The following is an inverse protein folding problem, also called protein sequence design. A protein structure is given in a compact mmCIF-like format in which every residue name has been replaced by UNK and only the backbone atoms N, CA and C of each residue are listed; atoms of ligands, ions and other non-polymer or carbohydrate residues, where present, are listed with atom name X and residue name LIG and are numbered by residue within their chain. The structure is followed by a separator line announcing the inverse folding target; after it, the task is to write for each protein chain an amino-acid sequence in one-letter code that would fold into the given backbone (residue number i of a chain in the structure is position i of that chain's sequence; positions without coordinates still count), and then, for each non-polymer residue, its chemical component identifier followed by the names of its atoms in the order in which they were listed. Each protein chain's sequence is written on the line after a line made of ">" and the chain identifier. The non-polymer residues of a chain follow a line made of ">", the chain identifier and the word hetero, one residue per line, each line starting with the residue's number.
data_IF_399199248910
#
_entry.id   IF_399199248910
#
_cell.length_a   1.000
_cell.length_b   1.000
_cell.length_c   1.000
_cell.angle_alpha   90.00
_cell.angle_beta   90.00
_cell.angle_gamma   90.00
#
_symmetry.space_group_name_H-M   'P 1'
#
loop_
_entity.id
_entity.type
_entity.pdbx_description
1 polymer ?
#
# COMPACT_ATOMS: atom_id res chain seq x y z
N UNK A 1 8.16 45.07 -2.94
CA UNK A 1 8.16 44.20 -2.12
C UNK A 1 6.75 43.79 -1.70
N UNK A 2 5.90 44.88 -1.70
CA UNK A 2 4.57 44.19 -0.72
C UNK A 2 3.49 43.83 -2.18
N UNK A 3 3.90 43.44 -3.04
CA UNK A 3 2.78 43.12 -4.34
C UNK A 3 3.12 41.40 -4.63
N UNK A 4 4.43 40.84 -3.73
CA UNK A 4 4.66 39.66 -4.20
C UNK A 4 4.08 38.63 -2.67
N UNK A 5 3.77 39.55 -1.67
CA UNK A 5 3.33 38.51 -0.71
C UNK A 5 1.69 38.52 -0.37
N UNK A 6 0.72 39.31 -1.68
CA UNK A 6 -0.23 39.41 -2.04
C UNK A 6 -0.65 38.13 -3.03
N UNK A 7 0.44 37.70 -4.06
CA UNK A 7 -0.32 37.09 -4.50
C UNK A 7 -0.05 35.64 -3.85
N UNK A 8 0.89 35.20 -3.08
CA UNK A 8 1.08 34.06 -2.14
C UNK A 8 -0.11 33.78 -0.96
N UNK A 9 -0.77 34.42 -0.72
CA UNK A 9 -1.92 34.85 -0.47
C UNK A 9 -3.59 33.90 -1.03
N UNK A 10 -3.35 34.40 -1.73
CA UNK A 10 -4.63 33.37 -3.20
C UNK A 10 -4.45 31.65 -3.36
N UNK A 11 -3.07 31.42 -2.68
CA UNK A 11 -3.05 29.88 -3.02
C UNK A 11 -2.82 29.19 -2.18
N UNK A 12 -3.55 30.00 -0.61
CA UNK A 12 -3.83 29.29 0.68
C UNK A 12 -5.03 29.53 1.02
N UNK A 13 -5.91 29.75 0.17
CA UNK A 13 -7.77 29.57 0.53
C UNK A 13 -8.11 28.00 0.20
N UNK A 14 -8.44 27.23 0.83
CA UNK A 14 -9.16 25.84 0.85
C UNK A 14 -10.19 26.28 0.08
N UNK A 15 -10.19 26.14 -1.29
CA UNK A 15 -10.73 25.65 -2.16
C UNK A 15 -9.98 26.05 -3.68
N UNK A 16 -9.01 25.09 -4.45
CA UNK A 16 -8.57 24.86 -4.99
C UNK A 16 -8.38 23.52 -6.10
N UNK A 17 -9.34 23.39 -6.59
CA UNK A 17 -9.46 21.84 -7.28
C UNK A 17 -7.97 21.64 -8.03
N UNK A 18 -7.19 20.55 -7.80
CA UNK A 18 -6.60 19.85 -8.92
C UNK A 18 -7.77 19.64 -10.08
N UNK A 19 -7.14 20.24 -11.18
CA UNK A 19 -7.63 19.74 -12.12
C UNK A 19 -6.50 19.06 -12.86
N UNK A 20 -6.93 18.06 -12.52
CA UNK A 20 -6.44 17.08 -13.86
C UNK A 20 -7.12 17.22 -15.43
N UNK A 21 -6.12 17.41 -16.49
CA UNK A 21 -6.11 17.67 -17.83
C UNK A 21 -7.11 16.66 -18.21
N UNK A 22 -8.42 16.74 -18.36
CA UNK A 22 -9.38 15.60 -19.13
C UNK A 22 -9.09 14.93 -20.10
N UNK A 23 -8.37 13.36 -20.61
CA UNK A 23 -8.68 12.68 -21.18
C UNK A 23 -10.28 13.02 -21.82
N UNK A 24 -10.61 13.24 -22.98
CA UNK A 24 -12.34 13.37 -23.63
C UNK A 24 -12.67 12.31 -24.64
N UNK A 25 -12.96 11.13 -23.72
CA UNK A 25 -13.75 10.03 -23.68
C UNK A 25 -14.39 9.62 -23.16
N UNK A 26 -15.35 10.42 -22.22
CA UNK A 26 -16.93 9.95 -22.05
C UNK A 26 -17.50 11.05 -21.51
N UNK A 27 -18.21 12.02 -22.77
CA UNK A 27 -19.14 12.30 -22.68
C UNK A 27 -20.38 11.65 -23.49
N UNK A 28 -20.94 10.79 -22.23
CA UNK A 28 -22.23 10.23 -22.45
C UNK A 28 -22.57 9.44 -21.24
N UNK A 29 -22.92 10.36 -20.18
CA UNK A 29 -24.02 9.72 -19.17
C UNK A 29 -24.30 11.08 -18.06
N UNK A 30 -25.20 12.28 -18.76
CA UNK A 30 -25.09 12.89 -18.10
C UNK A 30 -26.91 12.78 -17.36
N UNK A 31 -26.84 13.35 -16.37
CA UNK A 31 -28.11 13.21 -15.67
C UNK A 31 -28.47 12.58 -14.04
N UNK A 32 -27.17 12.98 -13.14
CA UNK A 32 -27.79 12.75 -11.83
C UNK A 32 -26.83 13.53 -10.99
N UNK A 33 -26.68 14.71 -10.92
CA UNK A 33 -25.58 15.67 -10.74
C UNK A 33 -26.05 16.30 -9.01
N UNK A 34 -25.76 15.27 -8.36
CA UNK A 34 -25.61 15.72 -6.61
C UNK A 34 -23.84 15.66 -6.37
N UNK A 35 -23.22 16.03 -6.91
CA UNK A 35 -21.75 15.89 -6.43
C UNK A 35 -21.09 16.76 -5.49
N UNK A 36 -22.02 17.56 -5.13
CA UNK A 36 -21.25 18.22 -3.59
C UNK A 36 -21.20 17.81 -2.38
N UNK A 37 -21.32 16.32 -1.60
CA UNK A 37 -21.18 15.96 -1.04
C UNK A 37 -20.08 14.87 -0.92
N UNK A 38 -19.00 14.83 0.04
CA UNK A 38 -18.20 13.80 0.38
C UNK A 38 -16.95 13.86 -0.75
N UNK A 39 -15.66 14.76 -0.74
CA UNK A 39 -14.71 14.24 -0.96
C UNK A 39 -14.74 12.88 -0.37
N UNK A 40 -13.97 11.50 -0.98
CA UNK A 40 -13.66 10.57 -0.01
C UNK A 40 -12.80 10.89 1.17
N UNK A 41 -13.60 11.18 2.36
CA UNK A 41 -12.43 11.02 3.33
C UNK A 41 -11.63 9.68 3.06
N UNK A 42 -10.35 10.12 2.72
CA UNK A 42 -9.91 8.55 2.75
C UNK A 42 -8.82 9.09 4.09
N UNK A 43 -9.23 7.62 4.76
CA UNK A 43 -9.01 7.70 6.46
C UNK A 43 -7.52 7.79 6.40
N UNK A 44 -7.15 9.12 6.71
CA UNK A 44 -5.75 9.26 7.29
C UNK A 44 -5.69 8.21 8.52
N UNK A 45 -4.72 7.07 8.48
CA UNK A 45 -4.14 6.96 10.59
C UNK A 45 -3.80 8.19 11.14
N UNK A 46 -4.70 8.39 11.50
CA UNK A 46 -4.92 10.02 12.06
C UNK A 46 -3.22 10.16 13.20
N UNK A 47 -3.11 11.39 13.56
CA UNK A 47 -2.36 11.59 14.57
C UNK A 47 -2.96 11.28 15.65
N UNK A 48 -2.32 10.92 16.66
CA UNK A 48 -2.75 10.41 18.01
C UNK A 48 -3.75 11.35 18.34
N UNK A 49 -3.81 12.57 18.48
CA UNK A 49 -4.65 13.66 18.90
C UNK A 49 -5.96 13.62 18.05
N UNK A 50 -6.21 12.66 17.03
CA UNK A 50 -7.03 12.81 16.12
C UNK A 50 -7.36 11.19 16.13
N UNK A 51 -6.99 10.19 16.59
CA UNK A 51 -7.60 9.04 16.93
C UNK A 51 -8.41 8.75 17.85
N UNK A 52 -9.26 7.50 18.16
CA UNK A 52 -10.23 7.50 19.33
C UNK A 52 -9.59 6.84 20.19
N UNK A 53 -9.98 6.75 21.70
CA UNK A 53 -9.16 6.64 22.84
C UNK A 53 -8.34 5.24 22.38
N UNK A 54 -7.16 5.07 23.33
CA UNK A 54 -6.20 3.93 23.32
C UNK A 54 -7.45 2.78 23.63
N UNK A 55 -7.53 1.46 23.04
CA UNK A 55 -8.31 0.79 23.19
C UNK A 55 -7.34 -0.56 23.47
N UNK A 56 -6.37 -0.48 23.70
CA UNK A 56 -5.18 -1.42 24.32
C UNK A 56 -3.67 -0.37 24.38
N UNK A 57 -2.76 -1.13 24.64
CA UNK A 57 -1.86 -0.56 25.24
C UNK A 57 -0.75 -1.23 23.88
N UNK A 58 0.11 0.53 23.73
CA UNK A 58 0.96 0.63 22.58
C UNK A 58 1.38 -1.34 22.19
N UNK A 59 2.41 -2.22 22.94
CA UNK A 59 2.85 -2.99 22.61
C UNK A 59 1.93 -4.27 22.08
N UNK A 60 0.82 -4.27 23.18
CA UNK A 60 -0.55 -4.97 21.93
C UNK A 60 -0.84 -4.77 21.10
N UNK A 61 -0.80 -3.44 20.77
CA UNK A 61 -1.19 -3.27 19.69
C UNK A 61 -0.21 -3.11 18.33
N UNK A 62 1.16 -2.93 19.02
CA UNK A 62 2.17 -3.73 17.72
C UNK A 62 2.03 -5.05 17.28
N UNK A 63 1.88 -5.93 18.68
CA UNK A 63 1.37 -7.58 18.51
C UNK A 63 0.43 -7.91 17.72
N UNK A 64 -0.85 -6.66 17.17
CA UNK A 64 -1.50 -7.02 16.64
C UNK A 64 -1.19 -6.69 15.38
N UNK A 65 -0.23 -5.68 14.84
CA UNK A 65 -0.09 -5.55 13.34
C UNK A 65 1.07 -6.29 13.09
N UNK A 66 2.44 -6.86 13.95
CA UNK A 66 3.15 -8.15 13.68
C UNK A 66 2.26 -9.29 13.00
N UNK A 67 1.52 -9.29 13.87
CA UNK A 67 0.75 -10.95 13.75
C UNK A 67 0.03 -10.75 12.57
N UNK A 68 -0.59 -9.24 12.28
CA UNK A 68 -1.39 -9.44 10.69
C UNK A 68 -0.86 -9.54 9.19
N UNK A 69 0.49 -9.80 9.28
CA UNK A 69 1.74 -9.60 7.98
C UNK A 69 1.42 -10.83 7.82
N UNK A 70 0.74 -11.08 6.70
CA UNK A 70 0.46 -12.79 6.30
C UNK A 70 1.64 -12.60 4.85
N UNK A 71 2.74 -13.18 4.88
CA UNK A 71 3.33 -12.80 3.95
C UNK A 71 2.71 -13.32 2.28
N UNK A 72 2.43 -14.54 2.21
CA UNK A 72 1.06 -14.51 1.14
C UNK A 72 0.32 -13.56 0.15
N UNK A 73 -0.35 -13.27 1.55
CA UNK A 73 -1.18 -12.46 1.07
C UNK A 73 -0.86 -10.88 0.39
N UNK A 74 0.64 -10.48 0.86
CA UNK A 74 0.95 -9.41 0.70
C UNK A 74 1.63 -9.69 -0.81
N UNK A 75 2.34 -10.60 -0.90
CA UNK A 75 3.15 -10.98 -2.06
C UNK A 75 2.18 -11.15 -2.90
N UNK A 76 0.95 -11.90 -2.70
CA UNK A 76 -0.07 -11.82 -3.88
C UNK A 76 -0.99 -10.67 -4.42
N UNK A 77 -0.41 -9.59 -3.28
CA UNK A 77 -1.07 -8.23 -3.72
C UNK A 77 0.09 -7.48 -4.46
N UNK A 78 1.13 -7.26 -4.40
CA UNK A 78 2.22 -6.87 -4.50
C UNK A 78 2.72 -6.99 -6.06
N UNK A 79 2.37 -8.71 -5.99
CA UNK A 79 3.23 -8.95 -7.72
C UNK A 79 2.15 -8.86 -8.70
N UNK A 80 2.21 -8.51 -9.78
CA UNK A 80 1.61 -8.51 -10.72
C UNK A 80 1.05 -10.49 -11.07
N UNK A 81 -0.04 -10.76 -11.77
CA UNK A 81 0.20 -12.45 -12.11
C UNK A 81 0.57 -12.24 -13.21
N UNK A 82 1.14 -11.60 -14.12
CA UNK A 82 1.79 -12.22 -15.47
C UNK A 82 3.53 -12.39 -14.67
N UNK A 83 4.02 -12.16 -13.81
CA UNK A 83 5.08 -12.50 -12.34
C UNK A 83 5.00 -13.43 -11.88
N UNK A 84 4.16 -13.59 -11.32
CA UNK A 84 3.62 -14.92 -10.57
C UNK A 84 3.60 -16.30 -11.50
N UNK A 85 2.92 -15.86 -13.19
CA UNK A 85 2.90 -17.00 -13.92
C UNK A 85 4.45 -17.05 -14.32
N UNK A 86 5.16 -16.15 -14.53
CA UNK A 86 6.27 -16.39 -15.32
C UNK A 86 7.28 -17.59 -14.32
N UNK A 87 7.50 -16.51 -13.13
CA UNK A 87 8.10 -17.30 -12.19
C UNK A 87 7.36 -19.26 -11.83
N UNK A 88 6.44 -19.06 -12.03
CA UNK A 88 5.63 -20.78 -11.87
C UNK A 88 6.60 -21.26 -12.94
N UNK A 89 6.68 -20.83 -13.96
CA UNK A 89 6.60 -21.37 -15.24
C UNK A 89 8.66 -21.72 -15.07
N UNK A 90 9.17 -21.20 -13.80
CA UNK A 90 10.33 -21.62 -13.87
C UNK A 90 10.78 -22.45 -12.64
N UNK A 91 9.89 -22.46 -12.02
CA UNK A 91 9.77 -23.52 -10.95
C UNK A 91 8.80 -25.10 -11.36
N UNK A 92 8.67 -25.14 -12.75
CA UNK A 92 7.86 -26.23 -12.70
C UNK A 92 6.04 -26.33 -12.17
N UNK A 93 5.68 -25.59 -11.90
CA UNK A 93 4.35 -25.48 -10.93
C UNK A 93 3.53 -25.97 -12.00
N UNK A 94 2.94 -26.95 -12.56
CA UNK A 94 2.10 -27.12 -13.57
C UNK A 94 0.86 -27.23 -13.35
N UNK A 95 0.69 -27.70 -11.80
CA UNK A 95 -0.91 -27.28 -11.86
C UNK A 95 -1.92 -26.40 -11.75
N UNK A 96 -0.18 -24.75 -11.12
CA UNK A 96 -1.02 -23.41 -11.52
C UNK A 96 -1.19 -23.26 -12.99
N UNK A 97 0.04 -23.46 -13.41
CA UNK A 97 -0.05 -23.04 -15.21
C UNK A 97 -1.27 -23.83 -16.25
N UNK A 98 -1.49 -24.98 -15.87
CA UNK A 98 -3.05 -25.50 -16.24
C UNK A 98 -3.91 -24.86 -16.32
N UNK A 99 -4.49 -24.08 -15.65
CA UNK A 99 -5.26 -23.10 -15.23
C UNK A 99 -5.01 -21.86 -14.59
N UNK A 100 -4.61 -20.90 -15.23
CA UNK A 100 -4.23 -19.51 -14.73
C UNK A 100 -5.22 -18.29 -13.91
N UNK A 101 -6.19 -18.82 -15.09
CA UNK A 101 -7.47 -18.00 -14.44
C UNK A 101 -8.55 -18.26 -13.55
N UNK A 102 -7.80 -19.75 -12.99
CA UNK A 102 -8.38 -19.97 -11.34
C UNK A 102 -7.49 -19.76 -10.11
N UNK A 103 -6.52 -18.62 -10.48
CA UNK A 103 -5.68 -18.00 -9.78
C UNK A 103 -6.10 -15.96 -9.60
N UNK A 104 -7.50 -16.66 -10.07
CA UNK A 104 -7.99 -14.52 -10.15
C UNK A 104 -9.05 -14.83 -9.04
N UNK A 105 -8.38 -13.72 -7.99
CA UNK A 105 -9.63 -13.79 -7.04
C UNK A 105 -8.81 -12.20 -6.48
N UNK A 106 -9.69 -11.18 -6.42
CA UNK A 106 -9.35 -9.45 -6.02
C UNK A 106 -8.71 -9.58 -5.08
N UNK A 107 -7.58 -9.33 -4.33
CA UNK A 107 -6.38 -9.14 -3.58
C UNK A 107 -7.54 -8.71 -2.23
N UNK A 108 -8.26 -7.65 -2.46
CA UNK A 108 -8.71 -7.24 -1.31
C UNK A 108 -9.79 -8.22 -0.23
N UNK A 109 -10.19 -9.67 -1.53
CA UNK A 109 -10.70 -10.18 -0.87
C UNK A 109 -9.62 -11.17 -0.12
N UNK A 110 -8.42 -11.19 -0.25
CA UNK A 110 -7.44 -12.16 0.17
C UNK A 110 -6.89 -11.30 1.40
N UNK A 111 -7.16 -9.80 1.45
CA UNK A 111 -6.53 -9.03 2.53
C UNK A 111 -7.90 -8.94 3.50
N UNK A 112 -8.92 -9.28 2.98
CA UNK A 112 -10.07 -8.74 4.11
C UNK A 112 -10.35 -10.60 4.83
N UNK A 113 -10.35 -11.60 3.81
CA UNK A 113 -10.29 -12.89 3.88
C UNK A 113 -9.17 -14.11 3.47
N UNK A 114 -8.05 -14.35 4.62
CA UNK A 114 -7.25 -15.28 4.16
C UNK A 114 -7.57 -16.64 3.54
N UNK A 115 -8.57 -16.68 4.33
CA UNK A 115 -8.82 -18.16 3.58
C UNK A 115 -9.74 -18.27 2.53
N UNK A 116 -9.76 -17.20 2.01
CA UNK A 116 -10.87 -17.29 0.39
C UNK A 116 -9.57 -17.76 -0.38
N UNK A 117 -8.33 -17.86 -0.30
CA UNK A 117 -6.98 -18.66 -1.03
C UNK A 117 -7.53 -19.96 -1.28
N UNK A 118 -8.55 -20.70 -0.01
CA UNK A 118 -8.89 -22.38 -0.01
C UNK A 118 -9.24 -22.76 -1.61
N UNK A 119 -9.91 -21.48 -2.14
CA UNK A 119 -10.52 -21.57 -3.22
C UNK A 119 -9.73 -21.96 -4.69
N UNK A 120 -8.61 -21.66 -4.64
CA UNK A 120 -7.45 -22.42 -5.47
C UNK A 120 -7.49 -24.20 -5.72
N UNK A 121 -7.72 -24.28 -4.08
CA UNK A 121 -7.47 -25.85 -3.93
C UNK A 121 -6.32 -26.00 -3.16
N UNK A 122 -5.87 -27.25 -2.46
CA UNK A 122 -4.64 -27.26 -1.71
C UNK A 122 -2.99 -27.97 -2.49
N UNK A 123 -3.01 -28.17 -3.72
CA UNK A 123 -2.09 -28.27 -4.54
C UNK A 123 -2.03 -26.76 -5.27
N UNK A 124 -2.59 -26.58 -5.49
CA UNK A 124 -2.50 -25.18 -6.33
C UNK A 124 -1.92 -24.12 -5.23
N UNK A 125 -2.70 -24.26 -4.04
CA UNK A 125 -2.43 -23.04 -3.35
C UNK A 125 -0.93 -23.17 -2.64
N UNK A 126 -0.71 -24.55 -2.62
CA UNK A 126 0.58 -24.52 -1.63
C UNK A 126 2.37 -24.81 -3.25
N UNK A 127 1.75 -24.57 -4.18
CA UNK A 127 2.52 -24.40 -5.22
C UNK A 127 2.65 -22.62 -5.40
N UNK A 128 1.51 -21.49 -4.94
CA UNK A 128 1.63 -20.97 -5.28
C UNK A 128 1.95 -19.77 -4.08
N UNK A 129 1.98 -20.77 -2.33
CA UNK A 129 2.67 -20.15 -1.93
C UNK A 129 4.55 -20.30 -1.67
N UNK A 130 5.15 -21.34 -3.06
CA UNK A 130 6.34 -21.29 -3.38
C UNK A 130 6.91 -20.33 -3.91
N UNK A 131 5.87 -20.48 -5.45
CA UNK A 131 6.54 -19.29 -6.30
C UNK A 131 6.30 -17.70 -5.87
N UNK A 132 5.34 -17.43 -4.99
CA UNK A 132 5.19 -16.21 -3.91
C UNK A 132 6.04 -15.44 -3.26
N UNK A 133 6.66 -16.77 -2.90
CA UNK A 133 7.81 -16.71 -1.68
C UNK A 133 9.03 -16.64 -2.23
N UNK A 134 9.21 -17.42 -3.40
CA UNK A 134 10.44 -17.11 -4.46
C UNK A 134 10.47 -15.53 -4.72
N UNK A 135 9.46 -15.35 -5.57
CA UNK A 135 9.23 -13.81 -5.82
C UNK A 135 9.49 -12.94 -4.33
N UNK A 136 8.82 -13.04 -3.64
CA UNK A 136 9.18 -11.96 -2.16
C UNK A 136 10.72 -11.61 -1.98
N UNK A 137 10.91 -13.26 -1.83
CA UNK A 137 12.66 -13.05 -1.37
C UNK A 137 13.63 -12.65 -2.60
N UNK A 138 13.42 -12.79 -3.67
CA UNK A 138 14.26 -11.72 -5.06
C UNK A 138 13.64 -10.68 -4.26
N UNK A 139 12.91 -10.21 -4.32
CA UNK A 139 12.16 -8.83 -4.04
C UNK A 139 12.39 -8.33 -3.20
N UNK A 140 13.08 -8.78 -1.65
CA UNK A 140 13.62 -8.74 -0.28
C UNK A 140 15.14 -8.17 -0.57
N UNK A 141 15.49 -9.26 -1.75
CA UNK A 141 17.15 -8.55 -1.90
C UNK A 141 17.13 -7.40 -2.77
N UNK A 142 16.43 -6.85 -3.34
CA UNK A 142 16.11 -6.05 -4.61
C UNK A 142 16.36 -4.44 -3.65
N UNK A 143 16.86 -3.44 -4.73
CA UNK A 143 16.96 -2.13 -4.25
C UNK A 143 15.27 -1.52 -3.82
N UNK A 144 14.33 -1.77 -4.51
CA UNK A 144 13.42 -1.35 -4.61
C UNK A 144 12.65 -1.80 -3.34
N UNK A 145 13.00 -2.76 -2.48
CA UNK A 145 12.29 -3.31 -0.78
C UNK A 145 12.41 -2.09 0.06
N UNK A 146 11.51 -2.17 0.67
CA UNK A 146 11.17 -2.02 1.95
C UNK A 146 12.45 -2.01 3.27
N UNK A 147 12.72 -3.10 3.50
CA UNK A 147 13.99 -3.92 3.81
C UNK A 147 15.37 -2.91 3.82
N UNK A 148 15.24 -3.14 2.08
CA UNK A 148 17.01 -2.39 1.66
C UNK A 148 17.07 -0.92 2.23
N UNK A 149 15.59 -0.62 2.05
CA UNK A 149 15.33 0.78 2.37
C UNK A 149 15.54 1.35 3.95
N UNK A 150 15.24 0.14 4.46
CA UNK A 150 15.40 -0.06 5.96
C UNK A 150 17.08 -0.02 6.57
N UNK A 151 17.59 -1.10 5.79
CA UNK A 151 19.15 -1.15 5.78
C UNK A 151 19.87 0.35 5.40
N UNK A 152 19.39 1.15 4.35
CA UNK A 152 20.52 2.40 4.24
C UNK A 152 20.28 3.54 5.27
N UNK A 153 18.76 3.17 5.67
CA UNK A 153 18.41 3.88 7.18
C UNK A 153 18.96 3.53 8.56
N UNK A 154 20.08 2.57 8.02
CA UNK A 154 20.66 1.99 9.57
C UNK A 154 19.53 1.60 10.59
N UNK A 155 18.41 0.98 10.21
CA UNK A 155 17.27 0.71 11.00
C UNK A 155 18.05 -1.33 11.47
N UNK A 156 17.89 -0.86 12.60
CA UNK A 156 18.19 -2.57 13.24
C UNK A 156 17.31 -3.32 13.73
N UNK A 157 15.98 -2.54 13.89
CA UNK A 157 14.80 -3.54 14.09
C UNK A 157 14.07 -4.71 13.42
N UNK A 158 14.39 -6.03 13.56
CA UNK A 158 13.88 -6.49 12.53
C UNK A 158 11.85 -6.33 11.93
N UNK A 159 11.44 -6.75 13.37
CA UNK A 159 10.30 -6.64 13.20
C UNK A 159 9.45 -5.43 12.70
N UNK A 160 10.31 -4.07 12.45
CA UNK A 160 9.61 -3.18 12.14
C UNK A 160 9.45 -3.32 10.87
N UNK A 161 9.63 -4.08 9.80
CA UNK A 161 9.35 -3.53 8.27
C UNK A 161 7.79 -4.84 8.35
N UNK A 162 8.30 -6.03 8.79
CA UNK A 162 6.65 -6.64 9.52
C UNK A 162 5.45 -5.91 10.12
N UNK A 163 5.95 -5.14 10.66
CA UNK A 163 4.87 -4.17 11.94
C UNK A 163 3.70 -3.13 10.28
N UNK A 164 4.86 -2.05 10.15
CA UNK A 164 4.69 -1.50 8.58
C UNK A 164 3.65 -1.89 7.63
N UNK A 165 4.40 -3.32 7.27
CA UNK A 165 3.47 -4.22 5.89
C UNK A 165 2.49 -4.83 6.79
N UNK A 166 2.22 -5.23 7.71
CA UNK A 166 0.98 -5.57 9.09
C UNK A 166 0.10 -4.70 8.97
N UNK A 167 0.21 -3.12 9.39
CA UNK A 167 -0.29 -1.78 8.90
C UNK A 167 -0.83 -1.38 7.49
N UNK A 168 -0.40 -1.86 6.60
CA UNK A 168 -0.58 -1.49 5.56
C UNK A 168 -1.85 -2.39 5.11
N UNK A 169 -1.85 -4.03 4.96
CA UNK A 169 -3.65 -5.23 5.39
C UNK A 169 -4.17 -4.80 6.11
N UNK A 170 -3.72 -4.35 7.59
CA UNK A 170 -5.22 -3.80 8.44
C UNK A 170 -5.76 -2.52 7.59
N UNK A 171 -5.07 -1.48 7.67
CA UNK A 171 -5.92 -0.36 6.53
C UNK A 171 -6.53 -0.69 5.59
N UNK A 172 -6.05 -1.15 4.56
CA UNK A 172 -6.55 -1.58 3.43
C UNK A 172 -7.92 -2.99 3.65
N UNK A 173 -7.83 -3.61 4.55
CA UNK A 173 -9.03 -4.45 5.08
C UNK A 173 -9.96 -3.46 5.70
N UNK A 174 -9.87 -2.06 5.87
CA UNK A 174 -10.46 -1.10 6.85
C UNK A 174 -11.18 -2.01 8.21
N UNK A 175 -9.79 -2.43 8.76
CA UNK A 175 -9.88 -3.04 10.01
C UNK A 175 -10.14 -2.24 11.19
N UNK A 176 -11.17 -2.77 12.13
CA UNK A 176 -11.51 -1.56 12.84
C UNK A 176 -10.22 -0.64 14.26
N UNK A 177 -9.19 -1.79 13.86
CA UNK A 177 -8.16 -1.38 15.12
C UNK A 177 -7.10 -0.52 14.11
N UNK A 178 -7.17 -0.67 12.95
CA UNK A 178 -5.97 0.25 12.16
C UNK A 178 -5.93 1.77 12.45
N UNK A 179 -6.83 2.22 13.15
CA UNK A 179 -6.42 4.02 13.28
C UNK A 179 -5.66 3.53 14.58
N UNK A 180 -5.16 3.05 15.69
CA UNK A 180 -4.49 2.85 16.86
C UNK A 180 -3.50 2.17 16.40
N UNK A 181 -2.93 2.54 15.23
CA UNK A 181 -1.29 2.42 15.01
C UNK A 181 -0.75 3.27 15.37
N UNK A 182 -1.36 4.67 15.38
CA UNK A 182 -0.48 6.28 15.75
C UNK A 182 -0.60 6.13 17.13
N UNK A 183 -0.69 5.64 18.03
CA UNK A 183 -0.36 5.28 19.22
C UNK A 183 1.48 4.35 19.41
N UNK A 184 1.66 3.67 18.46
CA UNK A 184 2.45 2.68 17.92
C UNK A 184 3.87 3.38 17.30
N UNK A 185 3.02 4.41 16.56
CA UNK A 185 4.07 5.33 15.86
C UNK A 185 4.55 6.53 16.52
N UNK A 186 3.79 6.84 17.52
CA UNK A 186 4.37 8.09 18.26
C UNK A 186 4.87 7.61 19.49
N UNK A 187 4.63 6.45 20.01
CA UNK A 187 5.85 5.72 20.81
C UNK A 187 7.39 5.38 20.20
N UNK A 188 7.01 5.09 19.25
CA UNK A 188 8.12 4.83 18.38
C UNK A 188 8.93 6.09 17.92
N UNK A 189 8.40 7.52 17.70
CA UNK A 189 9.07 9.12 17.62
C UNK A 189 9.49 9.22 18.76
N UNK A 190 8.16 9.29 19.93
CA UNK A 190 8.82 9.95 21.22
C UNK A 190 9.48 9.12 22.34
N UNK A 191 9.34 7.71 22.28
CA UNK A 191 10.21 6.95 23.52
C UNK A 191 11.68 5.70 22.73
N UNK A 192 11.16 6.12 21.40
CA UNK A 192 12.36 5.04 20.69
C UNK A 192 12.01 3.64 20.83
N UNK A 193 10.53 3.23 21.64
CA UNK A 193 10.36 1.96 22.34
C UNK A 193 9.31 1.54 22.60
N UNK A 194 8.83 0.63 21.98
CA UNK A 194 7.25 0.06 22.20
C UNK A 194 7.47 -1.43 22.95
N UNK A 195 8.32 -2.09 22.47
CA UNK A 195 8.44 -3.85 23.14
C UNK A 195 9.97 -3.73 22.76
N UNK A 196 10.63 -4.85 23.44
CA UNK A 196 11.74 -5.59 22.88
C UNK A 196 11.86 -5.94 21.49
N UNK A 197 10.65 -6.09 20.81
CA UNK A 197 10.75 -6.64 19.53
C UNK A 197 10.80 -5.31 18.39
N UNK A 198 10.14 -4.63 19.02
CA UNK A 198 9.88 -2.95 18.31
C UNK A 198 10.00 -1.82 18.95
N UNK A 199 11.02 -1.55 18.06
CA UNK A 199 12.18 -0.51 18.67
C UNK A 199 12.57 0.61 17.39
N UNK A 200 13.35 1.75 17.76
CA UNK A 200 13.51 2.91 16.34
C UNK A 200 14.71 3.52 17.31
N UNK A 201 15.99 3.22 16.79
CA UNK A 201 16.98 3.98 17.33
C UNK A 201 17.43 5.42 17.53
N UNK A 202 17.74 6.17 17.65
CA UNK A 202 18.02 7.46 17.44
C UNK A 202 17.44 8.77 18.08
N UNK A 203 17.64 9.77 17.88
CA UNK A 203 17.00 10.87 18.49
C UNK A 203 15.71 11.32 17.85
N UNK A 204 14.89 11.98 18.51
CA UNK A 204 13.19 11.90 18.55
C UNK A 204 13.35 12.92 17.02
N UNK A 205 13.69 13.53 16.24
CA UNK A 205 13.89 14.18 14.73
C UNK A 205 14.37 13.03 14.04
N UNK A 206 15.26 12.04 13.89
CA UNK A 206 15.92 11.45 13.18
C UNK A 206 15.16 10.29 13.52
N UNK A 207 14.11 9.55 14.33
CA UNK A 207 13.23 8.60 14.35
C UNK A 207 12.09 9.24 13.99
N UNK A 208 11.62 10.45 14.00
CA UNK A 208 10.57 10.80 12.97
C UNK A 208 10.19 10.79 11.51
N UNK A 209 11.53 11.21 11.41
CA UNK A 209 11.93 11.50 9.73
C UNK A 209 12.46 9.73 9.29
N UNK A 210 12.61 8.71 9.60
CA UNK A 210 13.12 7.37 9.50
C UNK A 210 11.55 7.32 9.28
N UNK A 211 10.81 7.14 9.81
CA UNK A 211 9.46 6.85 10.29
C UNK A 211 8.59 7.36 9.39
N UNK A 212 8.60 8.40 8.87
CA UNK A 212 7.95 9.32 7.58
C UNK A 212 8.39 8.53 6.46
N UNK A 213 9.75 8.03 6.40
CA UNK A 213 10.24 8.01 5.24
C UNK A 213 10.32 6.26 4.78
N UNK A 214 9.90 5.32 6.11
CA UNK A 214 9.69 4.10 6.20
C UNK A 214 8.21 3.93 5.60
N UNK A 215 7.26 4.92 6.11
CA UNK A 215 6.08 4.39 5.55
C UNK A 215 5.68 5.49 4.46
N UNK A 216 6.32 6.28 3.79
CA UNK A 216 6.39 6.45 2.21
C UNK A 216 6.69 5.40 1.31
N UNK A 217 7.65 4.84 2.06
CA UNK A 217 8.18 3.86 1.23
C UNK A 217 7.20 2.27 1.18
N UNK A 218 6.71 1.99 2.43
CA UNK A 218 6.08 1.12 2.76
C UNK A 218 4.33 1.26 2.15
N UNK A 219 4.05 2.48 1.93
CA UNK A 219 2.51 3.09 0.99
C UNK A 219 2.88 2.73 -0.70
N UNK A 220 4.26 2.29 -1.19
CA UNK A 220 4.61 2.72 -2.03
C UNK A 220 4.76 1.54 -2.78
N UNK A 221 5.39 0.30 -1.41
CA UNK A 221 5.93 -0.98 -1.60
C UNK A 221 4.44 -1.62 -2.09
N UNK A 222 3.74 -1.58 -1.25
CA UNK A 222 2.01 -2.02 -1.12
C UNK A 222 0.96 -1.56 -2.09
N UNK A 223 1.02 -0.04 -2.53
CA UNK A 223 -0.12 0.78 -3.17
C UNK A 223 -0.95 1.32 -1.98
N UNK A 224 -0.91 1.75 -0.58
CA UNK A 224 -1.89 2.47 0.20
C UNK A 224 -1.84 3.72 0.55
N UNK A 225 -2.84 4.54 -0.33
CA UNK A 225 -3.37 5.81 -0.07
C UNK A 225 -3.29 6.16 1.37
N UNK A 226 -3.84 5.42 2.27
CA UNK A 226 -3.74 5.82 4.09
C UNK A 226 -2.72 5.60 4.26
N UNK A 227 -2.03 4.96 4.73
CA UNK A 227 -0.66 4.84 5.18
C UNK A 227 0.37 6.32 4.05
N UNK A 228 -0.02 5.93 3.14
CA UNK A 228 0.20 7.63 2.39
C UNK A 228 0.31 8.59 2.94
N UNK A 229 -0.92 9.01 2.83
CA UNK A 229 -1.64 10.18 3.26
C UNK A 229 -0.57 10.85 5.11
N UNK A 230 -1.06 9.65 5.57
CA UNK A 230 -0.01 9.18 7.28
C UNK A 230 1.71 9.51 6.88
N UNK A 231 1.81 9.02 6.49
CA UNK A 231 3.74 9.51 5.88
C UNK A 231 3.65 10.92 6.00
N UNK A 232 2.88 11.44 4.60
CA UNK A 232 3.06 12.65 3.94
C UNK A 232 2.23 13.73 5.45
N UNK A 233 1.40 13.66 6.05
CA UNK A 233 1.50 14.29 7.04
C UNK A 233 2.07 14.55 8.40
N UNK A 234 2.98 13.22 8.41
CA UNK A 234 4.25 13.36 9.42
C UNK A 234 5.31 14.01 8.98
N UNK A 235 6.06 13.72 7.47
CA UNK A 235 6.39 14.71 7.07
C UNK A 235 6.29 16.17 6.92
N UNK A 236 5.22 16.41 6.48
CA UNK A 236 4.24 18.05 6.91
C UNK A 236 4.64 18.56 8.00
N UNK A 237 4.86 17.80 9.39
CA UNK A 237 4.76 18.27 10.71
C UNK A 237 6.66 18.28 11.21
N UNK A 238 7.07 17.75 10.47
CA UNK A 238 8.46 18.15 10.08
C UNK A 238 9.41 19.11 9.45
N UNK A 239 8.18 19.81 8.65
CA UNK A 239 8.87 21.17 8.06
C UNK A 239 10.31 20.08 7.14
N UNK A 240 9.78 19.28 6.74
CA UNK A 240 10.55 18.48 5.32
C UNK A 240 9.68 18.86 3.98
N UNK A 241 10.35 19.00 2.88
CA UNK A 241 9.70 18.98 1.54
C UNK A 241 9.37 17.79 0.85
N UNK A 242 7.63 17.84 2.15
CA UNK A 242 6.85 16.90 1.12
C UNK A 242 6.88 17.11 -0.53
N UNK A 243 7.33 18.74 -0.74
CA UNK A 243 7.14 18.50 -2.48
C UNK A 243 8.21 18.62 -3.19
N UNK A 244 9.62 17.53 -2.86
CA UNK A 244 10.08 17.11 -3.17
C UNK A 244 9.78 16.47 -4.55
N UNK A 245 10.45 16.41 -5.52
CA UNK A 245 10.47 15.81 -6.99
C UNK A 245 10.09 14.20 -6.64
N UNK A 246 11.23 13.38 -5.76
CA UNK A 246 11.08 12.05 -5.51
C UNK A 246 9.75 11.80 -4.28
N UNK A 247 9.88 12.47 -3.54
CA UNK A 247 8.08 12.50 -3.29
C UNK A 247 7.11 12.55 -3.69
N UNK A 248 6.95 13.26 -4.51
CA UNK A 248 5.75 13.47 -5.59
C UNK A 248 5.83 12.52 -6.62
N UNK A 249 7.14 11.54 -7.17
CA UNK A 249 7.29 10.62 -8.11
C UNK A 249 6.45 9.19 -6.97
N UNK A 250 7.15 8.98 -5.72
CA UNK A 250 6.52 7.97 -4.70
C UNK A 250 5.04 7.89 -4.71
N UNK A 251 4.31 9.15 -4.53
CA UNK A 251 3.36 9.21 -4.18
C UNK A 251 2.60 8.57 -5.49
N UNK A 252 2.64 9.44 -6.50
CA UNK A 252 2.28 9.05 -7.94
C UNK A 252 2.14 7.32 -8.07
N UNK A 253 3.66 6.86 -7.81
CA UNK A 253 3.59 5.58 -7.96
C UNK A 253 2.80 4.34 -7.14
N UNK A 254 2.52 4.65 -5.85
CA UNK A 254 1.65 4.16 -4.98
C UNK A 254 0.43 4.44 -5.05
N UNK A 255 -0.05 5.62 -5.67
CA UNK A 255 -1.28 5.84 -6.05
C UNK A 255 -2.01 5.25 -7.60
N UNK A 256 -0.93 4.89 -8.34
CA UNK A 256 -0.74 4.08 -9.60
C UNK A 256 -1.33 2.66 -8.88
N UNK A 257 -0.21 2.48 -8.18
CA UNK A 257 -0.27 0.68 -7.80
C UNK A 257 -1.80 0.65 -7.20
N UNK A 258 -2.12 1.27 -6.05
CA UNK A 258 -3.67 0.77 -5.88
C UNK A 258 -4.72 1.11 -6.40
N UNK A 259 -4.48 1.86 -7.51
CA UNK A 259 -5.77 1.78 -8.84
C UNK A 259 -4.93 0.33 -9.58
N UNK A 260 -4.37 -0.15 -9.87
CA UNK A 260 -3.85 -1.08 -10.60
C UNK A 260 -4.13 -2.40 -10.30
N UNK A 261 -4.00 -2.37 -8.75
CA UNK A 261 -4.79 -3.31 -7.80
C UNK A 261 -6.14 -3.50 -7.88
N UNK A 262 -7.04 -2.45 -8.10
CA UNK A 262 -8.19 -2.52 -8.08
C UNK A 262 -8.92 -2.90 -9.92
N UNK A 263 -7.97 -2.24 -10.59
CA UNK A 263 -8.28 -2.32 -12.08
C UNK A 263 -8.21 -3.36 -12.87
N UNK A 264 -6.61 -4.26 -12.73
CA UNK A 264 -6.71 -5.14 -13.59
C UNK A 264 -7.39 -6.29 -12.81
N UNK A 265 -7.82 -6.59 -11.53
CA UNK A 265 -8.67 -7.27 -10.93
C UNK A 265 -10.18 -7.03 -11.52
N UNK A 266 -10.78 -5.81 -11.63
CA UNK A 266 -11.84 -6.16 -12.03
C UNK A 266 -12.19 -6.61 -13.40
N UNK A 267 -11.29 -6.00 -14.52
CA UNK A 267 -10.78 -6.32 -15.35
C UNK A 267 -10.73 -8.19 -15.81
N UNK A 268 -10.22 -8.87 -14.77
CA UNK A 268 -10.55 -10.07 -14.82
C UNK A 268 -11.49 -10.93 -14.37
N UNK A 269 -12.49 -10.17 -13.61
CA UNK A 269 -13.52 -11.04 -13.00
C UNK A 269 -14.74 -10.08 -13.98
N UNK A 270 -14.51 -9.62 -14.68
CA UNK A 270 -15.79 -8.97 -15.70
C UNK A 270 -15.70 -10.02 -16.72
N UNK A 271 -16.26 -10.92 -17.16
CA UNK A 271 -16.88 -11.58 -17.95
C UNK A 271 -16.42 -12.40 -19.34
N UNK A 272 -16.50 -13.59 -19.35
CA UNK A 272 -16.18 -14.35 -20.18
C UNK A 272 -14.82 -14.59 -20.69
N UNK A 273 -13.77 -15.62 -21.21
CA UNK A 273 -13.01 -15.68 -21.17
C UNK A 273 -12.22 -15.26 -22.14
N UNK A 274 -11.39 -14.35 -21.68
CA UNK A 274 -10.65 -13.34 -22.81
C UNK A 274 -9.41 -14.07 -23.23
N UNK A 275 -9.44 -14.88 -24.47
CA UNK A 275 -8.36 -15.57 -24.71
C UNK A 275 -7.54 -14.33 -25.17
N UNK A 276 -6.21 -15.03 -24.65
CA UNK A 276 -4.70 -14.79 -24.61
C UNK A 276 -4.32 -13.85 -23.27
N UNK A 277 -4.12 -14.20 -22.78
CA UNK A 277 -3.06 -13.68 -21.67
C UNK A 277 -1.47 -13.64 -22.36
N UNK A 278 -0.45 -12.85 -22.14
CA UNK A 278 0.71 -12.93 -22.61
C UNK A 278 1.74 -12.32 -21.94
N UNK A 279 2.80 -12.77 -21.56
CA UNK A 279 3.80 -12.48 -20.27
C UNK A 279 4.44 -11.10 -20.46
N UNK A 280 4.40 -10.92 -21.68
CA UNK A 280 5.05 -9.12 -22.53
C UNK A 280 4.06 -8.53 -22.29
N UNK A 281 2.42 -8.33 -22.52
CA UNK A 281 1.63 -7.54 -22.48
C UNK A 281 0.32 -7.13 -21.78
N UNK A 282 -0.08 -8.45 -20.90
CA UNK A 282 -0.81 -9.12 -20.41
C UNK A 282 -2.10 -9.55 -20.72
N UNK A 283 -3.50 -9.00 -20.20
CA UNK A 283 -4.42 -9.45 -21.63
C UNK A 283 -4.67 -8.30 -22.61
N UNK A 284 -4.25 -8.31 -23.40
CA UNK A 284 -4.33 -8.12 -24.71
C UNK A 284 -6.42 -8.10 -24.64
N UNK A 285 -6.64 -6.87 -25.01
CA UNK A 285 -8.22 -6.08 -25.47
C UNK A 285 -8.06 -6.08 -26.81
N UNK A 286 -8.52 -7.25 -27.55
CA UNK A 286 -8.92 -6.79 -28.79
C UNK A 286 -10.33 -6.22 -28.90
N UNK A 287 -10.23 -4.89 -28.78
CA UNK A 287 -10.85 -3.78 -29.66
C UNK A 287 -11.50 -4.34 -30.68
N UNK A 288 -12.86 -5.13 -30.88
CA UNK A 288 -13.59 -5.22 -32.06
C UNK A 288 -14.65 -4.50 -32.20
#
# INVERSE_FOLDING_TARGET
>A
MQRLTQKLRLLFQPACLIRFPSCSIMESLNNNADWNKATPIVPTLLLSSQTPPPIAKPEQTANFFIASFDAFVFSYCIFDVALILDEARQLGADDLLSSPTSLLLPPLTLVRNPSSGNRFGSERLAQLAVVLNSLLNEYEASTRSLAYIAQQQQVSCPLLMPFLRGVCLAAESNHPFAPQVAYVLEELQTNGFVSPQLFLDGSYAQRQRVLALLLLHCSKEFGSATVLYTALQMMHEQHEAATSNDVFRTVCLALVKEERRKLDWALKTRGSPRYAFSSRRGWTHNVR
#
